data_IF_644278668312
#
_entry.id   IF_644278668312
#
_cell.length_a   1.000
_cell.length_b   1.000
_cell.length_c   1.000
_cell.angle_alpha   90.00
_cell.angle_beta   90.00
_cell.angle_gamma   90.00
#
_symmetry.space_group_name_H-M   'P 1'
#
loop_
_entity.id
_entity.type
_entity.pdbx_description
1 polymer ?
#
# COMPACT_ATOMS: atom_id res chain seq x y z
N UNK A 1 -1.43 -32.62 -40.82
CA UNK A 1 -0.05 -32.90 -40.93
C UNK A 1 0.79 -34.41 -40.14
N UNK A 2 1.08 -35.49 -40.97
CA UNK A 2 0.72 -36.64 -40.09
C UNK A 2 1.65 -36.67 -39.09
N UNK A 3 1.67 -37.36 -37.95
CA UNK A 3 2.63 -37.43 -36.82
C UNK A 3 4.12 -38.37 -37.25
N UNK A 4 4.68 -37.95 -38.08
CA UNK A 4 6.24 -38.04 -37.74
C UNK A 4 7.00 -37.96 -37.13
N UNK A 5 7.18 -38.92 -36.33
CA UNK A 5 8.53 -39.26 -34.95
C UNK A 5 9.58 -38.65 -36.13
N UNK A 6 10.99 -38.31 -35.28
CA UNK A 6 11.80 -38.00 -35.67
C UNK A 6 12.98 -39.56 -35.21
N UNK A 7 13.56 -40.23 -36.25
CA UNK A 7 14.50 -41.51 -36.23
C UNK A 7 15.21 -41.40 -35.06
N UNK A 8 14.94 -42.19 -34.01
CA UNK A 8 16.11 -42.26 -32.79
C UNK A 8 17.19 -42.13 -32.49
N UNK A 9 17.89 -42.21 -33.64
CA UNK A 9 19.53 -41.58 -34.06
C UNK A 9 19.54 -40.22 -34.05
N UNK A 10 18.58 -39.74 -34.25
CA UNK A 10 18.34 -38.13 -34.57
C UNK A 10 18.19 -37.56 -33.20
N UNK A 11 16.91 -37.80 -32.52
CA UNK A 11 16.71 -38.04 -30.85
C UNK A 11 17.80 -37.93 -30.04
N UNK A 12 18.73 -39.29 -29.95
CA UNK A 12 19.26 -39.49 -29.36
C UNK A 12 21.04 -38.51 -30.07
N UNK A 13 21.00 -37.97 -30.91
CA UNK A 13 22.27 -36.51 -31.27
C UNK A 13 21.45 -35.25 -30.75
N UNK A 14 20.27 -35.52 -30.73
CA UNK A 14 19.12 -34.00 -30.32
C UNK A 14 19.94 -34.13 -28.64
N UNK A 15 19.81 -35.06 -27.73
CA UNK A 15 20.30 -35.11 -26.43
C UNK A 15 21.17 -34.86 -26.03
N UNK A 16 22.60 -35.19 -27.06
CA UNK A 16 24.01 -34.99 -26.58
C UNK A 16 24.21 -33.40 -26.08
N UNK A 17 24.88 -32.70 -25.32
CA UNK A 17 25.52 -31.64 -25.01
C UNK A 17 25.53 -30.65 -25.77
N UNK A 18 26.31 -31.06 -26.74
CA UNK A 18 26.80 -30.29 -27.82
C UNK A 18 25.54 -29.59 -29.05
N UNK A 19 24.95 -31.04 -29.71
CA UNK A 19 23.70 -30.43 -30.43
C UNK A 19 22.66 -29.63 -29.24
N UNK A 20 22.62 -29.54 -28.21
CA UNK A 20 21.49 -29.21 -27.46
C UNK A 20 22.17 -27.60 -27.38
N UNK A 21 23.33 -27.60 -27.35
CA UNK A 21 23.72 -25.81 -27.45
C UNK A 21 23.30 -25.84 -28.97
N UNK A 22 23.56 -26.05 -30.01
CA UNK A 22 23.29 -25.60 -30.88
C UNK A 22 21.72 -25.31 -31.28
N UNK A 23 20.57 -25.98 -30.82
CA UNK A 23 19.54 -26.48 -31.12
C UNK A 23 18.58 -24.76 -29.83
N UNK A 24 19.19 -24.96 -28.41
CA UNK A 24 19.29 -23.58 -28.15
C UNK A 24 19.79 -22.10 -28.51
N UNK A 25 20.85 -22.07 -29.64
CA UNK A 25 21.16 -21.18 -30.25
C UNK A 25 19.92 -20.88 -31.53
N UNK A 26 19.69 -22.22 -31.73
CA UNK A 26 17.92 -21.83 -33.05
C UNK A 26 16.83 -21.11 -31.99
N UNK A 27 16.76 -21.93 -30.78
CA UNK A 27 15.58 -21.20 -30.43
C UNK A 27 16.19 -19.62 -30.03
N UNK A 28 16.80 -19.38 -29.66
CA UNK A 28 17.05 -18.03 -29.17
C UNK A 28 17.59 -17.00 -30.50
N UNK A 29 17.66 -17.64 -31.57
CA UNK A 29 17.32 -16.80 -32.94
C UNK A 29 15.85 -16.59 -33.36
N UNK A 30 15.30 -17.55 -33.22
CA UNK A 30 13.65 -17.69 -33.45
C UNK A 30 13.11 -16.51 -32.49
N UNK A 31 13.45 -16.82 -31.19
CA UNK A 31 12.56 -16.16 -30.25
C UNK A 31 12.81 -14.39 -30.21
N UNK A 32 14.47 -14.49 -30.85
CA UNK A 32 14.54 -12.37 -31.17
C UNK A 32 14.09 -11.96 -32.75
N UNK A 33 13.20 -13.20 -33.77
CA UNK A 33 13.09 -12.77 -34.55
C UNK A 33 13.81 -13.23 -35.98
N UNK A 34 14.93 -13.88 -35.59
CA UNK A 34 15.96 -14.15 -36.57
C UNK A 34 15.38 -14.80 -38.11
N UNK A 35 15.86 -15.21 -38.86
CA UNK A 35 15.24 -16.25 -39.47
C UNK A 35 16.52 -17.12 -39.78
N UNK A 36 15.89 -18.32 -40.20
CA UNK A 36 16.60 -19.60 -40.24
C UNK A 36 16.80 -19.91 -41.52
N UNK A 37 17.26 -19.01 -42.51
CA UNK A 37 17.63 -19.15 -43.79
C UNK A 37 18.98 -19.42 -44.06
N UNK A 38 19.85 -18.52 -43.64
CA UNK A 38 21.30 -18.40 -43.55
C UNK A 38 21.77 -17.86 -42.09
N UNK A 39 23.49 -17.69 -42.42
CA UNK A 39 24.10 -17.16 -41.25
C UNK A 39 24.46 -17.81 -40.38
N UNK A 40 25.73 -17.87 -39.30
CA UNK A 40 26.01 -18.50 -38.75
C UNK A 40 25.29 -18.61 -36.96
N UNK A 41 25.07 -19.54 -36.40
CA UNK A 41 24.12 -19.74 -35.03
C UNK A 41 25.77 -19.31 -34.31
N UNK A 42 25.07 -18.39 -32.95
CA UNK A 42 26.46 -17.72 -31.88
C UNK A 42 25.87 -18.83 -30.86
N UNK A 43 27.25 -19.70 -31.23
CA UNK A 43 27.16 -20.92 -29.92
C UNK A 43 28.79 -21.03 -29.70
N UNK A 44 29.34 -21.43 -28.71
CA UNK A 44 30.58 -21.71 -28.12
C UNK A 44 30.15 -22.92 -27.84
N UNK A 45 31.21 -23.74 -28.24
CA UNK A 45 31.37 -25.74 -28.45
C UNK A 45 32.82 -26.34 -27.83
N UNK A 46 32.88 -26.81 -26.55
CA UNK A 46 33.98 -27.37 -26.79
C UNK A 46 34.84 -28.46 -27.71
N UNK A 47 35.89 -29.20 -27.46
CA UNK A 47 36.05 -30.10 -28.41
C UNK A 47 35.39 -31.17 -28.33
N UNK A 48 34.50 -31.79 -27.35
CA UNK A 48 34.12 -32.68 -27.14
C UNK A 48 32.96 -32.58 -27.78
N UNK A 49 31.81 -31.07 -27.31
CA UNK A 49 30.70 -30.57 -27.95
C UNK A 49 30.83 -31.13 -29.24
N UNK A 50 31.58 -30.06 -30.07
CA UNK A 50 32.39 -29.87 -31.80
C UNK A 50 32.00 -31.51 -31.80
N UNK A 51 32.49 -32.17 -31.43
CA UNK A 51 32.35 -34.21 -32.06
C UNK A 51 31.18 -34.38 -32.15
N UNK A 52 30.31 -34.08 -30.83
CA UNK A 52 28.71 -34.71 -30.84
C UNK A 52 28.20 -33.90 -32.39
N UNK A 53 28.37 -32.70 -32.50
CA UNK A 53 27.69 -31.90 -33.28
C UNK A 53 28.09 -32.57 -34.78
N UNK A 54 29.27 -32.78 -34.63
CA UNK A 54 29.81 -33.29 -36.10
C UNK A 54 29.53 -34.77 -36.14
N UNK A 55 28.79 -35.47 -35.41
CA UNK A 55 27.56 -36.81 -36.22
C UNK A 55 26.99 -36.12 -36.94
N UNK A 56 26.14 -35.49 -37.23
CA UNK A 56 25.19 -34.81 -37.66
C UNK A 56 25.88 -34.12 -39.03
N UNK A 57 27.30 -33.06 -38.67
CA UNK A 57 27.65 -32.01 -39.71
C UNK A 57 28.81 -32.58 -40.55
N UNK A 58 28.84 -33.67 -40.00
CA UNK A 58 29.91 -34.84 -41.07
C UNK A 58 31.56 -34.25 -40.04
N UNK A 59 32.54 -34.83 -40.16
CA UNK A 59 33.96 -34.63 -39.76
C UNK A 59 34.80 -33.77 -41.12
N UNK A 60 34.25 -33.20 -41.67
CA UNK A 60 34.84 -32.34 -42.46
C UNK A 60 34.93 -30.54 -41.92
N UNK A 61 33.29 -30.55 -41.32
CA UNK A 61 33.00 -29.69 -40.76
C UNK A 61 33.55 -29.39 -39.24
N UNK A 62 33.97 -30.71 -38.56
CA UNK A 62 34.38 -30.51 -37.19
C UNK A 62 36.12 -30.01 -37.65
N UNK A 63 36.37 -30.55 -38.61
CA UNK A 63 38.31 -29.78 -38.42
C UNK A 63 38.08 -29.18 -39.10
N UNK A 64 37.41 -28.37 -40.23
CA UNK A 64 37.74 -27.13 -40.09
C UNK A 64 37.44 -25.67 -39.65
N UNK A 65 37.04 -26.00 -38.08
CA UNK A 65 36.64 -25.06 -37.21
C UNK A 65 35.90 -24.12 -36.96
N UNK A 66 35.11 -24.08 -38.10
CA UNK A 66 33.96 -23.32 -38.84
C UNK A 66 32.90 -22.79 -37.65
N UNK A 67 32.28 -21.80 -37.42
CA UNK A 67 30.99 -21.89 -36.88
C UNK A 67 29.77 -22.83 -37.25
N UNK A 68 28.85 -23.45 -36.82
CA UNK A 68 27.87 -23.85 -37.31
C UNK A 68 26.86 -22.76 -37.92
N UNK A 69 26.40 -23.43 -39.09
CA UNK A 69 25.78 -22.26 -40.00
C UNK A 69 23.92 -22.86 -39.89
N UNK A 70 23.15 -21.65 -40.00
CA UNK A 70 21.82 -22.25 -40.13
C UNK A 70 21.84 -23.01 -41.24
N UNK A 71 22.84 -22.81 -42.71
CA UNK A 71 22.32 -23.36 -43.86
C UNK A 71 22.84 -24.70 -43.68
N UNK A 72 24.39 -25.12 -43.06
CA UNK A 72 24.86 -26.73 -42.73
C UNK A 72 23.76 -27.20 -41.83
N UNK A 73 23.43 -27.16 -40.88
CA UNK A 73 22.39 -27.24 -39.81
C UNK A 73 21.42 -27.84 -40.65
N UNK A 74 20.88 -26.49 -41.51
CA UNK A 74 19.29 -26.80 -42.29
C UNK A 74 19.74 -28.53 -43.54
N UNK A 75 20.76 -28.22 -43.81
CA UNK A 75 20.65 -29.37 -45.08
C UNK A 75 21.16 -30.64 -44.51
N UNK A 76 21.88 -30.65 -42.87
CA UNK A 76 22.22 -32.19 -42.35
C UNK A 76 20.67 -32.45 -42.04
N UNK A 77 19.60 -31.78 -41.89
CA UNK A 77 18.43 -32.55 -41.17
C UNK A 77 17.69 -32.58 -42.63
N UNK A 78 17.71 -31.86 -43.60
CA UNK A 78 17.19 -32.32 -44.22
C UNK A 78 17.49 -33.65 -45.32
N UNK A 79 18.74 -34.02 -44.86
CA UNK A 79 19.31 -35.59 -45.71
C UNK A 79 17.77 -36.36 -44.30
N UNK A 80 17.51 -35.93 -43.52
CA UNK A 80 16.44 -36.92 -42.62
C UNK A 80 14.96 -36.47 -42.35
N UNK A 81 14.99 -35.53 -43.71
CA UNK A 81 13.83 -34.85 -43.92
C UNK A 81 12.76 -33.77 -43.36
N UNK A 82 13.64 -33.29 -42.49
CA UNK A 82 12.92 -32.16 -41.32
C UNK A 82 14.21 -30.67 -41.81
N UNK A 83 13.03 -29.84 -41.54
CA UNK A 83 13.43 -28.48 -41.16
C UNK A 83 14.07 -28.17 -40.31
N UNK A 84 14.96 -27.29 -39.86
CA UNK A 84 15.06 -26.57 -38.76
C UNK A 84 14.10 -26.39 -37.88
N UNK A 85 13.13 -25.45 -37.70
CA UNK A 85 11.91 -25.63 -37.48
C UNK A 85 10.62 -26.30 -36.88
N UNK A 86 10.64 -26.96 -37.91
CA UNK A 86 9.94 -28.11 -37.57
C UNK A 86 10.84 -29.38 -36.71
N UNK A 87 12.14 -29.43 -36.59
CA UNK A 87 12.75 -30.75 -35.81
C UNK A 87 12.77 -29.96 -35.10
N UNK A 88 12.90 -28.48 -34.02
CA UNK A 88 12.65 -28.39 -33.09
C UNK A 88 11.62 -28.09 -32.22
N UNK A 89 10.79 -27.78 -33.49
CA UNK A 89 9.43 -27.83 -32.41
C UNK A 89 8.45 -28.91 -32.01
N UNK A 90 9.49 -30.27 -33.31
CA UNK A 90 9.02 -31.73 -32.85
C UNK A 90 9.51 -32.02 -31.25
N UNK A 91 10.77 -31.70 -30.94
CA UNK A 91 11.19 -32.03 -30.06
C UNK A 91 10.42 -31.29 -28.61
N UNK A 92 10.71 -29.81 -29.02
CA UNK A 92 9.74 -29.41 -27.74
C UNK A 92 8.46 -29.58 -27.63
N UNK A 93 7.92 -30.47 -28.61
CA UNK A 93 6.38 -30.56 -28.44
C UNK A 93 5.44 -28.71 -28.91
N UNK A 94 6.12 -28.13 -29.09
CA UNK A 94 5.63 -26.74 -29.18
C UNK A 94 6.09 -26.12 -30.13
N UNK A 95 5.35 -25.32 -30.85
CA UNK A 95 6.27 -23.93 -31.83
C UNK A 95 7.29 -23.43 -31.23
N UNK A 96 7.86 -22.83 -31.74
CA UNK A 96 9.28 -22.20 -31.47
C UNK A 96 8.55 -20.27 -31.45
N UNK A 97 8.73 -20.05 -29.95
CA UNK A 97 8.07 -18.78 -29.86
C UNK A 97 8.91 -17.71 -30.66
N UNK A 98 8.03 -16.88 -31.34
CA UNK A 98 8.83 -15.37 -31.37
C UNK A 98 8.12 -14.19 -30.96
N UNK A 99 9.55 -13.77 -30.37
CA UNK A 99 9.30 -12.50 -29.46
C UNK A 99 7.92 -11.84 -29.52
N UNK A 100 8.32 -11.30 -31.17
CA UNK A 100 7.01 -10.49 -31.28
C UNK A 100 5.49 -11.28 -30.83
N UNK A 101 5.46 -12.26 -31.30
CA UNK A 101 4.26 -12.94 -31.20
C UNK A 101 4.05 -13.53 -30.15
N UNK A 102 4.63 -13.31 -29.26
CA UNK A 102 4.78 -13.12 -27.46
C UNK A 102 4.36 -12.15 -27.15
N UNK A 103 4.60 -11.01 -27.54
CA UNK A 103 4.91 -10.04 -26.93
C UNK A 103 3.37 -9.29 -27.29
N UNK A 104 2.61 -9.51 -28.48
CA UNK A 104 1.54 -9.58 -28.96
C UNK A 104 0.38 -10.01 -28.35
N UNK A 105 0.58 -11.73 -27.96
CA UNK A 105 -0.60 -12.05 -27.08
C UNK A 105 -0.56 -11.67 -25.57
N UNK A 106 0.81 -11.99 -24.91
CA UNK A 106 0.83 -10.95 -23.82
C UNK A 106 -0.10 -9.18 -24.03
N UNK A 107 0.37 -8.42 -24.68
CA UNK A 107 -0.41 -7.53 -24.78
C UNK A 107 -1.93 -7.55 -25.38
N UNK A 108 -2.41 -8.65 -25.92
CA UNK A 108 -4.01 -9.23 -26.41
C UNK A 108 -4.64 -9.42 -24.85
N UNK A 109 -3.91 -10.01 -23.92
CA UNK A 109 -4.02 -10.64 -22.40
C UNK A 109 -4.57 -9.10 -22.02
N UNK A 110 -3.60 -8.46 -21.61
CA UNK A 110 -3.72 -6.59 -21.11
C UNK A 110 -5.34 -6.48 -21.52
N UNK A 111 -5.29 -6.41 -22.77
CA UNK A 111 -6.07 -5.32 -23.48
C UNK A 111 -7.65 -5.80 -23.15
N UNK A 112 -7.72 -7.19 -23.35
CA UNK A 112 -8.86 -8.06 -22.83
C UNK A 112 -8.94 -7.90 -21.32
N UNK A 113 -8.64 -8.06 -20.74
CA UNK A 113 -8.94 -7.75 -18.93
C UNK A 113 -9.20 -6.31 -18.89
N UNK A 114 -8.26 -5.38 -19.51
CA UNK A 114 -8.46 -4.08 -19.54
C UNK A 114 -10.25 -4.02 -19.64
N UNK A 115 -10.80 -4.41 -21.05
CA UNK A 115 -12.02 -4.21 -21.28
C UNK A 115 -13.15 -5.24 -20.57
N UNK A 116 -12.55 -6.31 -19.82
CA UNK A 116 -13.40 -7.08 -19.23
C UNK A 116 -13.80 -6.12 -18.38
N UNK A 117 -12.77 -5.51 -17.43
CA UNK A 117 -13.03 -4.59 -16.26
C UNK A 117 -13.68 -3.18 -16.33
N UNK A 118 -13.52 -2.67 -17.68
CA UNK A 118 -14.19 -1.19 -17.96
C UNK A 118 -15.91 -1.80 -18.27
N UNK A 119 -16.04 -2.92 -19.15
CA UNK A 119 -17.46 -3.55 -19.54
C UNK A 119 -18.06 -3.50 -17.88
N UNK A 120 -17.32 -4.24 -17.22
CA UNK A 120 -17.88 -4.98 -16.02
C UNK A 120 -18.26 -3.44 -14.80
N UNK A 121 -17.67 -2.51 -14.51
CA UNK A 121 -17.78 -1.80 -14.30
C UNK A 121 -18.63 -0.49 -14.29
N UNK A 122 -18.73 -0.55 -15.94
CA UNK A 122 -19.87 0.21 -16.60
C UNK A 122 -21.20 -0.34 -16.35
N UNK A 123 -21.34 -1.98 -16.67
CA UNK A 123 -22.98 -2.12 -16.29
C UNK A 123 -23.25 -2.50 -14.65
N UNK A 124 -21.64 -1.57 -13.74
CA UNK A 124 -22.18 -1.59 -12.88
C UNK A 124 -22.47 0.02 -12.21
N UNK A 125 -22.59 0.79 -12.92
CA UNK A 125 -23.17 2.07 -13.19
C UNK A 125 -21.96 3.14 -13.30
N UNK A 126 -20.81 3.16 -13.12
CA UNK A 126 -19.59 3.99 -13.32
C UNK A 126 -19.89 4.70 -14.56
N UNK A 127 -19.56 5.62 -14.71
CA UNK A 127 -19.60 6.50 -16.02
C UNK A 127 -18.17 6.06 -16.72
N UNK A 128 -17.87 5.99 -18.03
CA UNK A 128 -17.16 5.50 -18.58
C UNK A 128 -15.73 6.20 -18.41
N UNK A 129 -15.27 7.36 -18.75
CA UNK A 129 -14.23 8.57 -18.29
C UNK A 129 -13.64 8.16 -16.83
N UNK A 130 -14.22 8.37 -15.71
CA UNK A 130 -13.82 7.23 -14.46
C UNK A 130 -12.99 6.35 -14.32
N UNK A 131 -13.99 5.06 -15.42
CA UNK A 131 -13.31 3.79 -14.81
C UNK A 131 -12.21 4.24 -16.00
N UNK A 132 -11.83 4.54 -17.09
CA UNK A 132 -10.79 4.76 -17.35
C UNK A 132 -10.22 5.12 -17.04
N UNK A 133 -9.71 6.29 -16.82
CA UNK A 133 -8.98 7.24 -15.87
C UNK A 133 -8.31 6.08 -14.07
N UNK A 134 -9.15 5.51 -13.76
CA UNK A 134 -8.90 4.84 -12.82
C UNK A 134 -7.82 3.18 -13.15
N UNK A 135 -8.23 2.71 -14.45
CA UNK A 135 -7.41 2.09 -15.29
C UNK A 135 -6.18 2.21 -15.55
N UNK A 136 -6.20 3.61 -16.21
CA UNK A 136 -5.19 4.33 -16.29
C UNK A 136 -3.77 5.02 -14.99
N UNK A 137 -4.74 4.44 -13.91
CA UNK A 137 -3.88 5.22 -12.52
C UNK A 137 -2.65 4.07 -12.41
N UNK A 138 -2.15 4.39 -11.32
CA UNK A 138 -0.90 3.60 -10.22
C UNK A 138 -1.95 2.65 -9.23
N UNK A 139 -3.31 3.04 -8.85
CA UNK A 139 -4.22 2.68 -8.23
C UNK A 139 -5.04 1.20 -8.53
N UNK A 140 -4.89 0.96 -9.68
CA UNK A 140 -5.80 -0.24 -10.63
C UNK A 140 -4.45 -1.31 -10.49
N UNK A 141 -4.85 -2.91 -10.15
CA UNK A 141 -3.69 -3.82 -10.24
C UNK A 141 -3.17 -3.41 -11.91
N UNK A 142 -2.41 -4.28 -12.11
CA UNK A 142 -1.73 -4.37 -13.36
C UNK A 142 -2.64 -5.26 -13.98
N UNK A 143 -3.29 -5.23 -15.62
CA UNK A 143 -3.72 -6.35 -16.17
C UNK A 143 -3.10 -6.87 -16.68
N UNK A 144 -3.31 -8.29 -16.79
CA UNK A 144 -2.69 -9.44 -18.04
C UNK A 144 -2.51 -10.57 -16.77
N UNK A 145 -3.27 -10.71 -15.18
CA UNK A 145 -3.07 -11.56 -14.21
C UNK A 145 -3.84 -11.83 -13.91
N UNK A 146 -5.40 -11.19 -13.96
CA UNK A 146 -6.54 -11.29 -13.25
C UNK A 146 -6.73 -10.37 -12.36
N UNK A 147 -6.04 -9.77 -11.96
CA UNK A 147 -6.23 -9.36 -10.35
C UNK A 147 -7.05 -7.50 -10.61
N UNK A 148 -6.99 -7.30 -12.04
CA UNK A 148 -7.67 -6.24 -12.30
C UNK A 148 -9.04 -6.48 -12.80
N UNK A 149 -9.59 -7.75 -13.28
CA UNK A 149 -11.25 -8.13 -13.64
C UNK A 149 -11.52 -8.58 -11.92
N UNK A 150 -10.75 -9.21 -11.16
CA UNK A 150 -11.62 -9.43 -10.54
C UNK A 150 -11.46 -8.67 -8.89
N UNK A 151 -10.51 -7.36 -9.06
CA UNK A 151 -10.74 -5.81 -8.23
C UNK A 151 -12.35 -5.58 -8.85
N UNK A 152 -12.32 -5.45 -10.43
CA UNK A 152 -13.80 -4.98 -10.72
C UNK A 152 -14.89 -5.53 -10.58
N UNK A 153 -14.41 -6.79 -10.90
CA UNK A 153 -15.85 -7.35 -10.19
C UNK A 153 -16.57 -7.44 -8.81
N UNK A 154 -14.73 -7.55 -7.79
CA UNK A 154 -15.85 -6.56 -6.48
C UNK A 154 -16.34 -5.26 -6.53
N UNK A 155 -15.83 -4.36 -6.85
CA UNK A 155 -16.10 -2.86 -7.09
C UNK A 155 -17.74 -2.73 -7.69
N UNK A 156 -18.19 -3.83 -8.52
CA UNK A 156 -19.06 -3.69 -9.26
C UNK A 156 -20.51 -4.71 -8.40
N UNK A 157 -19.65 -5.60 -7.61
CA UNK A 157 -20.88 -6.01 -6.24
C UNK A 157 -21.09 -4.91 -5.43
N UNK A 158 -20.31 -3.67 -4.76
CA UNK A 158 -20.52 -3.03 -4.00
C UNK A 158 -20.96 -1.69 -4.34
N UNK A 159 -20.97 -1.45 -5.98
CA UNK A 159 -21.62 -0.01 -6.63
C UNK A 159 -22.38 -0.09 -5.93
N UNK A 160 -23.61 -1.06 -6.82
CA UNK A 160 -25.51 -1.02 -7.05
C UNK A 160 -26.05 -0.88 -5.23
N UNK A 161 -25.26 -1.09 -4.31
CA UNK A 161 -25.87 -0.96 -3.01
C UNK A 161 -25.41 0.08 -2.62
N UNK A 162 -24.63 0.89 -2.65
CA UNK A 162 -24.51 2.61 -2.55
C UNK A 162 -25.82 3.16 -2.58
N UNK A 163 -25.73 3.99 -1.57
CA UNK A 163 -27.37 4.39 -1.31
C UNK A 163 -27.48 5.79 -2.49
N UNK A 164 -26.31 7.09 -2.72
CA UNK A 164 -25.79 8.23 -2.93
C UNK A 164 -26.99 8.94 -2.49
N UNK A 165 -28.00 8.59 -2.48
CA UNK A 165 -29.51 9.47 -2.17
C UNK A 165 -30.31 8.83 -1.04
N UNK A 166 -31.00 9.42 0.12
CA UNK A 166 -31.94 8.74 1.25
C UNK A 166 -31.35 8.38 1.74
N UNK A 167 -32.15 7.08 2.97
CA UNK A 167 -31.52 6.56 4.10
C UNK A 167 -29.98 6.19 3.95
N UNK A 168 -29.34 6.92 4.58
CA UNK A 168 -27.85 6.04 4.52
C UNK A 168 -27.70 4.89 4.56
N UNK A 169 -26.79 4.19 4.71
CA UNK A 169 -26.23 2.98 4.79
C UNK A 169 -25.17 3.02 5.61
N UNK A 170 -24.62 1.89 6.97
CA UNK A 170 -23.00 1.73 7.54
C UNK A 170 -22.32 1.05 6.36
N UNK A 171 -20.70 1.56 6.86
CA UNK A 171 -20.06 0.80 6.10
C UNK A 171 -19.91 -0.51 5.78
N UNK A 172 -19.69 -0.72 7.12
CA UNK A 172 -19.76 -2.65 7.67
C UNK A 172 -20.65 -3.50 6.89
N UNK A 173 -22.14 -2.69 7.05
CA UNK A 173 -23.26 -3.07 6.46
C UNK A 173 -23.28 -3.17 4.72
N UNK A 174 -22.67 -2.21 4.07
CA UNK A 174 -22.39 -2.27 2.94
C UNK A 174 -21.39 -3.50 2.45
N UNK A 175 -20.24 -3.53 3.06
CA UNK A 175 -19.24 -4.40 3.07
C UNK A 175 -20.03 -5.89 3.56
N UNK A 176 -20.41 -6.06 4.22
CA UNK A 176 -21.26 -7.84 4.15
C UNK A 176 -22.24 -7.58 3.23
N UNK A 177 -22.47 -6.81 3.12
CA UNK A 177 -23.92 -6.97 2.19
C UNK A 177 -23.37 -7.31 0.71
N UNK A 178 -21.71 -6.59 0.49
CA UNK A 178 -21.25 -6.87 -0.91
C UNK A 178 -20.53 -8.23 -1.17
N UNK A 179 -19.73 -8.69 0.39
CA UNK A 179 -18.95 -9.59 -0.09
C UNK A 179 -19.23 -10.85 1.18
N UNK A 180 -19.73 -10.64 2.38
CA UNK A 180 -19.98 -11.55 3.50
C UNK A 180 -18.60 -10.99 4.67
N UNK A 181 -18.01 -10.02 4.72
CA UNK A 181 -17.01 -9.21 5.36
C UNK A 181 -17.08 -7.92 5.14
N UNK A 182 -17.55 -8.15 6.67
CA UNK A 182 -17.64 -6.34 7.26
C UNK A 182 -16.72 -5.50 7.07
N UNK A 183 -15.38 -6.01 7.05
CA UNK A 183 -14.08 -5.41 7.13
C UNK A 183 -13.86 -5.40 5.32
N UNK A 184 -14.47 -5.84 4.75
CA UNK A 184 -13.79 -5.91 2.94
C UNK A 184 -14.07 -4.32 2.68
N UNK A 185 -14.33 -3.20 3.27
CA UNK A 185 -14.65 -1.64 2.55
C UNK A 185 -13.70 -1.19 3.42
N UNK A 186 -12.69 -1.77 4.45
CA UNK A 186 -12.13 -0.74 5.58
C UNK A 186 -10.88 -0.33 4.39
N UNK A 187 -9.97 1.27 5.32
CA UNK A 187 -9.23 1.33 4.29
C UNK A 187 -8.07 0.83 4.00
N UNK A 188 -7.54 -0.29 4.99
CA UNK A 188 -6.35 -1.08 4.68
C UNK A 188 -6.60 -2.19 3.49
N UNK A 189 -7.70 -2.50 3.19
CA UNK A 189 -8.03 -3.58 1.83
C UNK A 189 -8.07 -2.57 0.59
N UNK A 190 -7.33 -3.25 -0.35
CA UNK A 190 -7.76 -2.85 -2.15
C UNK A 190 -9.05 -2.30 -2.04
N UNK A 191 -9.97 -3.07 -1.99
CA UNK A 191 -11.56 -2.96 -2.41
C UNK A 191 -11.93 -1.73 -1.97
N UNK A 192 -11.69 -1.90 -0.57
CA UNK A 192 -12.42 -0.23 0.21
C UNK A 192 -11.45 0.85 -0.48
N UNK A 193 -10.15 1.04 -0.67
CA UNK A 193 -9.73 2.19 -1.17
C UNK A 193 -10.08 1.98 -2.60
N UNK A 194 -10.24 1.45 -3.65
CA UNK A 194 -10.44 1.82 -4.81
C UNK A 194 -11.99 1.87 -4.77
N UNK A 195 -13.00 1.59 -4.10
CA UNK A 195 -14.84 1.82 -4.10
C UNK A 195 -14.37 3.37 -3.39
N UNK A 196 -13.83 3.98 -2.39
CA UNK A 196 -13.82 5.16 -2.11
C UNK A 196 -13.24 6.04 -2.66
N UNK A 197 -12.40 6.41 -4.17
CA UNK A 197 -11.30 6.67 -4.87
C UNK A 197 -12.25 7.01 -6.35
N UNK A 198 -13.22 5.70 -6.16
CA UNK A 198 -14.46 6.04 -7.11
C UNK A 198 -15.59 6.64 -7.17
N UNK A 199 -16.09 6.54 -5.82
CA UNK A 199 -16.75 7.40 -5.45
C UNK A 199 -16.60 8.91 -5.28
N UNK A 200 -15.08 9.32 -4.20
CA UNK A 200 -14.44 10.50 -4.78
C UNK A 200 -14.46 11.21 -6.40
N UNK A 201 -14.19 10.30 -7.01
CA UNK A 201 -13.89 10.74 -8.64
C UNK A 201 -15.74 11.13 -9.28
N UNK A 202 -16.33 10.37 -8.86
CA UNK A 202 -17.76 10.40 -9.08
C UNK A 202 -18.49 11.75 -8.84
N UNK A 203 -18.05 12.12 -7.40
CA UNK A 203 -18.69 12.56 -6.50
C UNK A 203 -18.02 14.29 -6.38
N UNK A 204 -16.98 14.36 -7.53
CA UNK A 204 -16.24 15.65 -7.11
C UNK A 204 -15.59 16.14 -6.22
N UNK A 205 -15.14 14.98 -5.02
CA UNK A 205 -14.58 15.32 -4.05
C UNK A 205 -13.27 15.17 -3.89
N UNK A 206 -12.29 15.41 -2.60
CA UNK A 206 -11.41 15.13 -2.32
C UNK A 206 -10.56 13.74 -2.66
N UNK A 207 -9.64 12.93 -3.48
CA UNK A 207 -9.44 11.86 -3.25
C UNK A 207 -8.58 11.69 -1.73
N UNK A 208 -9.03 10.17 -1.48
CA UNK A 208 -8.71 10.32 -0.31
C UNK A 208 -7.63 9.24 -0.15
N UNK A 209 -6.42 9.74 -0.11
CA UNK A 209 -4.51 8.90 0.26
C UNK A 209 -4.62 8.35 1.47
N UNK A 210 -5.13 8.57 2.51
CA UNK A 210 -4.79 8.17 4.22
C UNK A 210 -6.19 7.88 4.49
N UNK A 211 -6.88 7.11 5.40
CA UNK A 211 -7.96 6.95 6.66
C UNK A 211 -7.83 8.77 7.44
N UNK A 212 -8.58 9.52 7.50
CA UNK A 212 -9.35 10.66 7.77
C UNK A 212 -10.53 11.27 7.53
N UNK A 213 -10.71 12.53 7.75
CA UNK A 213 -11.51 13.12 6.82
C UNK A 213 -12.18 13.04 5.47
N UNK A 214 -11.21 12.91 4.51
CA UNK A 214 -11.38 12.81 3.00
C UNK A 214 -11.52 11.57 2.75
N UNK A 215 -11.65 9.96 3.58
CA UNK A 215 -11.71 8.99 3.22
C UNK A 215 -13.51 9.06 3.87
N UNK A 216 -13.48 9.69 4.90
CA UNK A 216 -15.24 9.79 5.28
C UNK A 216 -15.84 10.85 4.88
N UNK A 217 -15.92 11.79 4.13
CA UNK A 217 -15.78 12.91 3.31
C UNK A 217 -16.50 12.04 1.53
N UNK A 218 -15.09 10.91 1.27
CA UNK A 218 -15.78 10.28 -0.42
C UNK A 218 -17.22 9.29 0.12
N UNK A 219 -17.08 8.14 1.34
CA UNK A 219 -18.38 7.62 1.86
C UNK A 219 -19.20 8.32 2.17
N UNK A 220 -19.25 9.03 2.65
CA UNK A 220 -20.43 10.25 2.71
C UNK A 220 -21.47 10.79 1.60
N UNK A 221 -20.26 11.05 0.39
CA UNK A 221 -20.97 11.60 -0.53
C UNK A 221 -21.80 10.38 -0.91
N UNK A 222 -21.81 9.16 -0.88
CA UNK A 222 -22.32 8.05 -1.61
C UNK A 222 -23.51 7.72 -0.29
N UNK A 223 -23.66 8.51 0.58
CA UNK A 223 -24.64 8.24 1.72
C UNK A 223 -23.88 6.46 2.64
N UNK A 224 -23.16 6.65 2.62
CA UNK A 224 -22.51 5.43 3.23
C UNK A 224 -21.96 6.18 4.71
N UNK A 225 -22.24 5.95 5.71
CA UNK A 225 -21.27 6.38 6.76
C UNK A 225 -20.44 5.73 7.63
N UNK A 226 -18.71 5.83 7.56
CA UNK A 226 -17.95 5.11 7.99
C UNK A 226 -17.80 5.43 9.95
N UNK A 227 -17.82 4.10 10.63
CA UNK A 227 -17.73 4.27 11.90
C UNK A 227 -17.45 5.24 12.97
N UNK A 228 -18.22 5.70 13.73
CA UNK A 228 -17.32 7.30 14.01
C UNK A 228 -17.97 6.87 15.89
N UNK A 229 -17.60 5.64 16.34
CA UNK A 229 -17.82 5.32 17.66
C UNK A 229 -16.68 5.13 18.29
N UNK A 230 -16.07 4.09 17.66
CA UNK A 230 -15.00 3.30 17.63
C UNK A 230 -13.26 4.40 17.98
N UNK A 231 -13.64 5.27 17.33
CA UNK A 231 -12.45 6.63 17.23
C UNK A 231 -12.67 7.10 18.29
N UNK A 232 -12.08 7.54 19.18
CA UNK A 232 -12.53 8.05 20.99
C UNK A 232 -10.95 9.15 20.98
N UNK A 233 -11.48 9.88 22.03
CA UNK A 233 -10.52 10.70 22.75
C UNK A 233 -10.66 11.08 24.33
N UNK A 234 -9.52 10.98 25.31
CA UNK A 234 -9.98 10.84 26.18
C UNK A 234 -9.72 12.76 26.92
N UNK A 235 -10.75 13.27 27.63
CA UNK A 235 -10.79 15.01 28.22
C UNK A 235 -10.32 14.41 29.37
N UNK A 236 -10.46 15.37 30.45
CA UNK A 236 -10.41 16.06 31.48
C UNK A 236 -10.64 17.37 31.72
N UNK A 237 -11.28 18.32 32.31
CA UNK A 237 -12.05 19.99 32.31
C UNK A 237 -12.11 20.55 31.10
N UNK A 238 -12.21 19.81 30.05
CA UNK A 238 -12.40 20.62 28.44
C UNK A 238 -13.75 21.09 28.31
N UNK A 239 -13.76 22.52 28.07
CA UNK A 239 -14.87 23.26 28.55
C UNK A 239 -15.75 23.22 27.04
N UNK A 240 -15.88 21.87 26.79
CA UNK A 240 -17.07 22.00 25.60
C UNK A 240 -18.36 22.25 25.79
N UNK A 241 -19.50 22.87 25.20
CA UNK A 241 -20.95 22.53 25.07
C UNK A 241 -21.34 21.33 24.99
N UNK A 242 -20.63 20.09 24.66
CA UNK A 242 -21.24 18.67 24.49
C UNK A 242 -21.11 18.02 25.69
N UNK A 243 -19.83 18.90 26.52
CA UNK A 243 -19.60 18.09 27.84
C UNK A 243 -20.36 18.83 28.80
N UNK A 244 -21.09 19.90 28.78
CA UNK A 244 -22.09 20.54 29.65
C UNK A 244 -22.53 19.75 30.42
N UNK A 245 -22.84 18.29 30.62
CA UNK A 245 -23.33 17.36 31.45
C UNK A 245 -22.40 16.60 32.41
N UNK A 246 -20.77 16.76 31.79
CA UNK A 246 -19.87 16.05 32.28
C UNK A 246 -19.54 16.69 34.00
N UNK A 247 -19.18 15.88 34.93
CA UNK A 247 -19.20 16.74 36.22
C UNK A 247 -17.82 17.13 35.94
N UNK A 248 -17.17 18.22 36.74
CA UNK A 248 -15.57 18.67 36.37
C UNK A 248 -15.47 17.74 37.70
N UNK A 249 -13.76 17.53 37.17
CA UNK A 249 -12.64 16.76 38.02
C UNK A 249 -13.24 14.70 37.09
N UNK A 250 -14.40 14.86 36.56
CA UNK A 250 -14.20 13.33 35.73
C UNK A 250 -13.84 13.43 34.51
N UNK A 251 -13.03 12.25 34.01
CA UNK A 251 -12.91 12.31 32.69
C UNK A 251 -13.67 11.77 31.93
N UNK A 252 -13.86 12.04 30.70
CA UNK A 252 -15.05 11.76 29.88
C UNK A 252 -14.13 11.53 28.22
N UNK A 253 -14.65 10.09 27.64
CA UNK A 253 -14.70 9.61 26.63
C UNK A 253 -15.47 10.28 25.59
N UNK A 254 -15.06 11.17 24.55
CA UNK A 254 -15.58 11.44 23.62
C UNK A 254 -15.42 11.08 22.35
N UNK A 255 -16.53 10.65 21.41
CA UNK A 255 -15.98 10.00 20.11
C UNK A 255 -15.82 10.83 18.72
N UNK A 256 -15.54 10.07 17.75
CA UNK A 256 -15.54 11.28 16.46
C UNK A 256 -17.21 11.11 16.32
N UNK A 257 -18.46 10.61 16.93
CA UNK A 257 -19.91 11.16 16.90
C UNK A 257 -19.91 12.08 17.24
N UNK A 258 -19.46 12.27 18.69
CA UNK A 258 -19.84 13.95 19.22
C UNK A 258 -19.14 15.24 18.47
N UNK A 259 -17.62 14.55 17.58
CA UNK A 259 -17.39 15.37 16.93
C UNK A 259 -17.70 15.95 15.60
N UNK A 260 -19.03 15.17 15.22
CA UNK A 260 -19.13 15.11 14.10
C UNK A 260 -20.64 16.55 13.62
N UNK A 261 -20.73 17.40 14.77
CA UNK A 261 -21.51 18.41 15.03
C UNK A 261 -20.77 19.30 15.05
N UNK A 262 -21.80 20.71 14.87
CA UNK A 262 -20.83 21.97 15.54
C UNK A 262 -20.68 21.88 17.16
N UNK A 263 -19.83 21.95 17.63
CA UNK A 263 -19.19 22.08 19.06
C UNK A 263 -18.23 23.32 19.34
N UNK A 264 -18.22 23.57 20.54
CA UNK A 264 -17.16 24.74 20.78
C UNK A 264 -16.96 24.83 22.33
N UNK A 265 -16.27 25.77 22.59
CA UNK A 265 -15.27 25.98 23.47
C UNK A 265 -16.54 27.08 24.48
N UNK A 266 -16.73 26.56 25.73
CA UNK A 266 -17.84 27.67 26.66
C UNK A 266 -17.81 26.95 27.77
N UNK A 267 -16.83 28.46 28.52
CA UNK A 267 -15.79 29.31 27.89
C UNK A 267 -14.99 28.89 27.36
N UNK A 268 -14.06 29.72 26.61
CA UNK A 268 -12.98 29.56 25.16
C UNK A 268 -11.44 29.22 26.89
N UNK A 269 -11.13 28.29 26.85
CA UNK A 269 -9.87 28.21 27.63
C UNK A 269 -8.51 29.08 27.01
N UNK A 270 -7.84 29.30 27.88
CA UNK A 270 -6.63 30.06 27.39
C UNK A 270 -5.48 28.99 26.59
N UNK A 271 -5.55 27.44 27.42
CA UNK A 271 -4.66 26.43 26.70
C UNK A 271 -5.20 25.50 27.30
N UNK A 272 -4.53 24.48 26.24
CA UNK A 272 -5.14 23.10 26.64
C UNK A 272 -3.79 22.50 26.66
N UNK A 273 -3.91 20.93 27.59
CA UNK A 273 -2.75 20.45 27.55
C UNK A 273 -2.81 18.71 27.05
N UNK A 274 -1.82 18.21 26.11
CA UNK A 274 -1.91 17.05 25.63
C UNK A 274 -0.98 16.46 26.00
N UNK A 275 -1.86 14.86 26.64
CA UNK A 275 -0.11 14.07 26.79
C UNK A 275 -1.04 12.74 26.04
N UNK A 276 -0.33 11.73 26.21
CA UNK A 276 0.16 10.24 25.35
C UNK A 276 -0.86 9.21 26.63
N UNK A 277 -0.56 9.34 27.61
CA UNK A 277 -0.95 8.23 28.40
C UNK A 277 -2.47 8.45 29.09
N UNK A 278 -3.47 7.70 29.64
CA UNK A 278 -4.31 7.92 30.27
C UNK A 278 -4.05 7.58 31.52
N UNK A 279 -2.76 7.41 32.08
CA UNK A 279 -2.19 7.09 33.95
C UNK A 279 -2.13 8.58 34.04
N UNK A 280 -1.49 9.44 32.90
CA UNK A 280 -1.48 11.29 33.51
C UNK A 280 -2.60 12.15 33.42
N UNK A 281 -4.23 11.21 32.81
CA UNK A 281 -5.04 12.01 33.57
C UNK A 281 -6.22 10.86 34.60
N UNK A 282 -5.61 9.96 34.78
CA UNK A 282 -6.43 9.22 36.10
C UNK A 282 -5.48 9.67 37.13
N UNK A 283 -4.23 9.96 37.28
CA UNK A 283 -3.90 11.07 38.36
C UNK A 283 -4.06 12.36 38.71
N UNK A 284 -4.50 13.10 37.62
CA UNK A 284 -4.80 14.65 37.54
C UNK A 284 -6.37 14.43 37.77
N UNK A 285 -7.21 13.75 37.69
CA UNK A 285 -8.49 13.76 38.10
C UNK A 285 -8.34 13.04 39.74
N UNK A 286 -7.67 12.47 40.02
CA UNK A 286 -7.81 11.88 41.17
C UNK A 286 -7.18 12.96 42.36
N UNK A 287 -5.85 13.50 41.92
CA UNK A 287 -4.92 15.04 42.91
C UNK A 287 -5.61 16.07 42.48
N UNK A 288 -6.42 16.87 41.31
CA UNK A 288 -6.39 18.19 40.93
C UNK A 288 -8.32 18.00 40.79
N UNK A 289 -8.93 17.40 40.60
CA UNK A 289 -9.86 16.96 40.10
C UNK A 289 -10.35 18.27 39.10
N UNK A 290 -11.48 18.84 40.02
CA UNK A 290 -12.28 20.05 39.23
C UNK A 290 -10.91 21.37 39.00
N UNK A 291 -9.73 21.52 39.67
CA UNK A 291 -9.06 22.55 39.68
C UNK A 291 -7.71 21.33 38.47
N UNK A 292 -7.70 20.89 37.58
CA UNK A 292 -6.90 20.73 36.98
C UNK A 292 -7.30 21.26 35.45
N UNK A 293 -5.95 21.82 34.85
CA UNK A 293 -6.33 22.73 33.77
C UNK A 293 -6.81 21.65 32.50
N UNK A 294 -7.38 22.04 31.54
CA UNK A 294 -8.10 21.65 30.70
C UNK A 294 -6.94 20.25 30.16
N UNK A 295 -7.33 19.03 29.69
CA UNK A 295 -6.54 18.04 29.50
C UNK A 295 -7.22 16.95 28.13
N UNK A 296 -6.53 16.92 27.48
CA UNK A 296 -6.53 16.11 25.98
C UNK A 296 -5.75 14.98 26.44
N UNK A 297 -6.08 13.61 26.15
CA UNK A 297 -5.34 12.58 26.06
C UNK A 297 -5.01 11.98 24.75
N UNK A 298 -4.45 11.26 24.15
CA UNK A 298 -4.31 10.68 21.99
C UNK A 298 -4.65 8.95 23.01
N UNK A 299 -4.52 8.43 24.00
CA UNK A 299 -4.11 7.03 24.46
C UNK A 299 -3.27 6.67 23.03
N UNK A 300 -2.16 6.53 23.04
CA UNK A 300 -1.25 6.09 22.00
C UNK A 300 -1.21 7.64 20.88
N UNK A 301 -1.06 6.30 19.84
CA UNK A 301 -1.37 7.41 18.28
C UNK A 301 -2.78 8.03 18.10
N UNK A 302 -2.86 9.21 17.82
CA UNK A 302 -3.82 10.13 18.30
C UNK A 302 -4.90 9.21 16.66
N UNK A 303 -6.37 8.75 17.34
CA UNK A 303 -6.78 8.54 16.69
C UNK A 303 -8.23 9.68 15.79
N UNK A 304 -9.09 9.44 15.05
CA UNK A 304 -9.50 10.27 14.61
C UNK A 304 -10.50 11.32 15.07
N UNK A 305 -10.96 11.31 16.02
CA UNK A 305 -11.21 12.01 17.24
C UNK A 305 -10.70 12.79 18.13
N UNK A 306 -9.65 12.92 18.50
CA UNK A 306 -8.27 13.00 19.05
C UNK A 306 -7.80 14.29 18.04
N UNK A 307 -7.41 13.68 16.52
CA UNK A 307 -7.17 15.09 15.69
C UNK A 307 -8.24 15.88 15.29
N UNK A 308 -9.66 15.90 14.78
CA UNK A 308 -10.52 16.20 14.92
C UNK A 308 -10.85 17.60 16.25
N UNK A 309 -10.41 16.84 17.09
CA UNK A 309 -10.69 17.78 18.56
C UNK A 309 -9.65 18.88 18.72
N UNK A 310 -8.15 18.23 18.36
CA UNK A 310 -7.00 19.72 18.26
C UNK A 310 -6.77 20.47 17.00
N UNK A 311 -7.53 20.05 15.83
CA UNK A 311 -7.76 20.95 14.73
C UNK A 311 -8.85 22.03 15.40
N UNK A 312 -9.70 21.69 15.70
CA UNK A 312 -10.77 22.87 15.88
C UNK A 312 -10.30 23.48 17.37
N UNK A 313 -9.53 22.77 17.92
CA UNK A 313 -9.33 23.37 19.52
C UNK A 313 -8.02 25.08 18.78
N UNK A 314 -6.96 24.23 17.58
CA UNK A 314 -6.36 25.13 17.33
C UNK A 314 -6.85 26.55 16.21
N UNK A 315 -7.98 25.71 15.50
CA UNK A 315 -9.30 26.76 15.09
C UNK A 315 -9.47 28.30 15.90
N UNK A 316 -10.15 27.37 16.94
CA UNK A 316 -10.95 27.96 18.04
C UNK A 316 -9.52 29.02 18.48
N UNK A 317 -8.20 29.14 18.48
CA UNK A 317 -7.39 29.99 18.62
C UNK A 317 -7.28 29.56 20.21
N UNK A 318 -7.01 28.42 21.18
CA UNK A 318 -6.62 27.88 22.09
C UNK A 318 -4.98 27.27 21.88
N UNK A 319 -4.76 28.08 22.50
CA UNK A 319 -2.60 27.46 22.97
C UNK A 319 -3.07 25.84 23.36
N UNK A 320 -2.28 25.38 22.27
CA UNK A 320 -2.15 23.60 22.87
C UNK A 320 -0.89 23.61 23.67
N UNK A 321 -0.41 22.79 24.68
CA UNK A 321 0.71 22.04 25.23
C UNK A 321 1.00 20.60 25.12
N UNK A 322 1.99 20.05 24.10
CA UNK A 322 1.69 18.70 23.58
C UNK A 322 3.16 17.97 24.39
N UNK A 323 3.08 16.91 25.27
CA UNK A 323 4.13 15.75 25.02
C UNK A 323 3.66 14.50 24.84
N UNK A 324 4.46 13.47 24.64
CA UNK A 324 4.41 12.23 24.72
C UNK A 324 5.55 11.32 25.99
N UNK A 325 5.69 10.35 25.83
CA UNK A 325 6.81 9.74 26.20
C UNK A 325 7.83 9.93 25.52
N UNK A 326 8.81 10.00 25.81
CA UNK A 326 10.20 9.99 24.91
C UNK A 326 10.96 8.93 24.34
N UNK A 327 10.30 8.44 23.54
CA UNK A 327 10.42 6.95 22.75
C UNK A 327 10.23 7.22 21.28
N UNK A 328 10.43 6.17 20.84
CA UNK A 328 10.12 6.19 19.01
C UNK A 328 8.82 6.53 19.01
N UNK A 329 8.04 6.10 19.48
CA UNK A 329 6.12 6.05 19.28
C UNK A 329 6.52 7.78 19.84
N UNK A 330 6.12 8.37 21.01
CA UNK A 330 6.58 9.44 21.64
C UNK A 330 6.75 11.04 20.23
N UNK A 331 7.59 10.35 19.63
CA UNK A 331 7.75 11.62 18.60
C UNK A 331 7.03 11.16 17.63
N UNK A 332 6.50 10.37 17.16
CA UNK A 332 5.60 10.10 16.12
C UNK A 332 3.77 10.90 16.50
N UNK A 333 3.89 10.71 17.64
CA UNK A 333 2.80 10.87 18.73
C UNK A 333 2.22 12.62 18.51
N UNK A 334 3.47 13.30 18.76
CA UNK A 334 3.93 14.79 19.14
C UNK A 334 4.07 15.12 17.67
N UNK A 335 4.50 14.57 16.70
CA UNK A 335 4.30 15.28 15.09
C UNK A 335 3.20 14.93 14.82
N UNK A 336 2.28 14.07 15.17
CA UNK A 336 1.03 13.86 14.78
C UNK A 336 -0.29 15.51 15.51
N UNK A 337 -0.07 15.39 16.45
CA UNK A 337 -0.36 16.06 17.11
C UNK A 337 0.06 17.86 16.40
N UNK A 338 1.22 17.96 16.36
CA UNK A 338 2.01 19.30 15.68
C UNK A 338 0.94 19.30 14.16
N UNK A 339 0.85 18.22 13.33
CA UNK A 339 -0.14 18.25 12.33
C UNK A 339 -0.99 18.91 12.08
N UNK A 340 -2.10 17.96 13.68
CA UNK A 340 -3.28 18.73 13.98
C UNK A 340 -3.49 20.31 14.53
N UNK A 341 -2.78 20.66 15.33
CA UNK A 341 -2.73 22.37 16.05
C UNK A 341 -0.92 22.84 15.63
N UNK A 342 -1.15 23.42 14.31
CA UNK A 342 0.73 23.77 14.45
C UNK A 342 1.51 24.12 14.70
N UNK A 343 0.88 25.29 15.78
CA UNK A 343 1.04 26.65 16.63
C UNK A 343 1.36 24.98 18.02
N UNK A 344 1.38 24.17 17.92
CA UNK A 344 1.28 23.56 19.85
C UNK A 344 3.01 23.52 20.31
N UNK A 345 2.82 24.38 21.16
CA UNK A 345 4.22 24.18 21.83
C UNK A 345 4.45 22.67 22.62
N UNK A 346 5.78 22.37 22.70
CA UNK A 346 6.36 21.43 23.52
C UNK A 346 5.85 21.62 25.64
N UNK A 347 5.43 20.27 26.01
CA UNK A 347 5.59 20.60 27.48
C UNK A 347 6.20 19.45 27.74
N UNK A 348 7.44 19.94 28.41
CA UNK A 348 8.27 18.99 29.14
C UNK A 348 8.67 18.27 28.13
N UNK A 349 8.33 18.02 26.89
CA UNK A 349 9.44 17.00 25.67
C UNK A 349 10.33 17.66 25.10
N UNK A 350 11.10 18.25 25.99
CA UNK A 350 12.28 19.11 25.58
C UNK A 350 13.58 18.28 26.43
N UNK A 351 15.12 18.57 26.06
CA UNK A 351 16.27 18.16 25.89
C UNK A 351 16.68 18.43 27.76
N UNK A 352 16.11 19.90 28.46
CA UNK A 352 16.32 19.50 29.78
C UNK A 352 15.82 19.33 30.50
N UNK A 353 14.37 18.97 30.58
CA UNK A 353 13.59 17.68 31.20
C UNK A 353 14.07 16.34 31.09
N UNK A 354 14.36 15.97 29.99
CA UNK A 354 15.11 14.66 29.67
C UNK A 354 16.30 14.33 30.44
N UNK A 355 17.31 15.52 30.33
CA UNK A 355 18.51 15.55 31.15
C UNK A 355 18.85 15.65 32.20
N UNK A 356 17.29 16.37 32.93
CA UNK A 356 17.66 16.52 34.49
C UNK A 356 16.90 15.08 34.97
N UNK A 357 15.64 14.52 34.46
CA UNK A 357 15.74 13.10 34.92
C UNK A 357 17.00 12.26 35.26
N UNK A 358 17.39 12.19 33.58
CA UNK A 358 18.81 11.11 33.61
C UNK A 358 20.32 11.37 34.38
N UNK A 359 20.16 12.80 35.37
CA UNK A 359 21.17 13.40 35.44
C UNK A 359 22.32 13.16 34.22
N UNK A 360 21.97 13.16 33.55
CA UNK A 360 23.07 13.50 32.13
C UNK A 360 23.44 15.02 31.45
N UNK A 361 23.98 14.98 31.03
CA UNK A 361 24.56 16.56 30.06
C UNK A 361 23.41 16.64 28.84
N UNK A 362 23.22 17.84 28.57
CA UNK A 362 22.48 18.23 27.94
C UNK A 362 23.20 19.60 26.93
N UNK A 363 24.07 19.33 26.18
CA UNK A 363 24.71 20.08 25.10
C UNK A 363 23.72 21.04 24.58
N UNK A 364 24.21 22.35 24.77
CA UNK A 364 22.99 23.79 24.28
C UNK A 364 22.36 23.67 22.96
N UNK A 365 23.23 22.96 22.00
CA UNK A 365 22.71 22.68 20.86
C UNK A 365 22.03 21.53 20.63
N UNK A 366 21.59 20.49 21.53
CA UNK A 366 21.46 18.91 21.29
C UNK A 366 19.53 18.75 20.80
N UNK A 367 19.23 18.51 20.26
CA UNK A 367 17.62 18.01 20.46
C UNK A 367 17.47 16.99 21.17
N UNK A 368 16.10 17.10 21.80
CA UNK A 368 15.70 16.01 22.44
C UNK A 368 15.89 14.37 21.68
N UNK A 369 15.39 14.17 20.96
CA UNK A 369 16.01 13.15 19.82
C UNK A 369 17.25 12.31 19.77
N UNK A 370 18.34 13.46 19.87
CA UNK A 370 19.59 13.19 19.72
C UNK A 370 20.29 12.68 21.45
N UNK A 371 19.79 13.63 22.27
CA UNK A 371 20.16 13.16 23.48
C UNK A 371 19.24 11.29 23.65
N UNK A 372 17.94 10.95 23.37
CA UNK A 372 17.47 10.15 23.54
C UNK A 372 18.44 9.02 22.55
N UNK A 373 18.83 9.22 21.61
CA UNK A 373 19.37 8.50 20.53
C UNK A 373 20.48 7.79 20.98
N UNK A 374 21.58 8.61 21.85
CA UNK A 374 22.67 8.96 22.00
C UNK A 374 22.43 8.09 23.52
N UNK A 375 21.84 8.09 24.15
CA UNK A 375 21.88 7.79 25.99
C UNK A 375 20.33 6.10 25.82
N UNK A 376 19.65 5.92 25.13
CA UNK A 376 19.33 4.82 24.27
C UNK A 376 17.74 4.35 26.23
N UNK A 377 17.66 5.35 26.46
CA UNK A 377 16.71 5.42 27.85
C UNK A 377 15.37 6.01 27.37
N UNK A 378 14.36 5.03 27.79
CA UNK A 378 12.99 6.10 27.13
C UNK A 378 12.59 6.67 28.81
N UNK A 379 11.86 7.88 28.40
CA UNK A 379 11.62 8.56 29.73
C UNK A 379 10.31 8.50 29.48
N UNK A 380 9.15 7.42 30.27
CA UNK A 380 7.69 7.56 30.56
C UNK A 380 6.80 9.01 30.88
N UNK A 381 5.92 9.25 30.96
CA UNK A 381 5.15 10.36 31.33
C UNK A 381 5.00 10.05 32.84
N UNK A 382 4.84 8.80 33.30
CA UNK A 382 4.55 8.21 34.54
C UNK A 382 6.18 8.30 35.55
N UNK A 383 6.82 8.82 34.51
CA UNK A 383 8.39 9.30 35.83
C UNK A 383 8.61 10.19 36.03
N UNK A 384 7.93 11.11 35.56
CA UNK A 384 7.93 13.41 35.76
C UNK A 384 6.43 12.90 36.39
N UNK A 385 5.62 12.03 36.75
CA UNK A 385 4.15 12.59 36.70
C UNK A 385 3.73 14.01 37.66
N UNK A 386 4.59 13.61 39.14
CA UNK A 386 4.86 14.74 39.88
C UNK A 386 4.82 16.39 39.35
N UNK A 387 6.03 16.05 37.81
CA UNK A 387 6.30 17.79 37.29
C UNK A 387 5.11 17.86 36.04
N UNK A 388 4.42 16.60 35.85
CA UNK A 388 3.06 17.15 35.03
C UNK A 388 1.96 17.90 35.56
N UNK A 389 1.70 16.94 37.27
CA UNK A 389 0.62 17.63 37.68
C UNK A 389 0.61 18.83 38.29
N UNK A 390 1.69 19.23 38.76
CA UNK A 390 2.24 20.61 39.31
C UNK A 390 2.38 21.73 38.04
N UNK A 391 2.23 21.95 37.16
CA UNK A 391 2.10 22.31 35.68
C UNK A 391 0.31 22.05 35.02
N UNK A 392 -0.05 21.02 35.82
CA UNK A 392 -1.74 20.93 35.45
C UNK A 392 -2.49 21.71 36.43
N UNK A 393 -1.94 22.12 37.68
CA UNK A 393 -3.00 22.59 38.80
C UNK A 393 -2.49 24.10 38.69
N UNK A 394 -1.04 24.78 37.90
CA UNK A 394 -0.82 25.99 37.57
C UNK A 394 -1.70 26.69 35.64
N UNK A 395 -1.91 25.53 35.21
CA UNK A 395 -2.52 26.20 33.60
C UNK A 395 -3.88 26.49 33.68
#
# INVERSE_FOLDING_TARGET
MADREPPDGLREWAALAGPQRVLHAVRRRVHRGGQLSSGPLKVELSAEQRRQVARLLGTKWEVSGRAVTVTALGQALSEHGFGIAEFVEMLDGAPLPVRREVAAAEQAIVAAEQQLALTTLRTAGLSEPIVEAWLASPASPRAGTGACADLAEQIARVWPLLPWAGQGKRLGQVAAEATNNAHALDYDTELGRAVARLIAATAGTARPNRPGREWRAAWLSAGVRCDTVSSRVLTLNLPLDITARARPGVPVWLTLRDMLGQWRFEPIPRQVFVCENPTVVEAAADELGPDCAPLICTDGIPALAAIDLLTGTAEAGVAVRTRADVDRAGFVIVSAVRSAAPDAELWRFDPVTYAGHFGVAAPEAATLRQLWERHGRDLHEEAILGLLLDDLRCG
#
